data_IF_845730766085
#
_entry.id   IF_845730766085
#
_cell.length_a   1.000
_cell.length_b   1.000
_cell.length_c   1.000
_cell.angle_alpha   90.00
_cell.angle_beta   90.00
_cell.angle_gamma   90.00
#
_symmetry.space_group_name_H-M   'P 1'
#
loop_
_entity.id
_entity.type
_entity.pdbx_description
1 polymer ?
#
# COMPACT_ATOMS: atom_id res chain seq x y z
N UNK A 1 60.24 8.05 1.13
CA UNK A 1 59.43 7.18 1.54
C UNK A 1 58.92 7.09 2.35
N UNK A 2 57.55 7.53 2.88
CA UNK A 2 56.34 7.91 3.96
C UNK A 2 54.97 7.12 3.02
N UNK A 3 54.65 6.30 3.86
CA UNK A 3 53.71 5.37 3.22
C UNK A 3 51.69 5.53 3.46
N UNK A 4 51.03 6.10 3.16
CA UNK A 4 49.68 5.97 3.14
C UNK A 4 48.97 5.27 4.04
N UNK A 5 48.44 5.97 4.86
CA UNK A 5 47.07 5.31 5.77
C UNK A 5 46.04 6.09 5.25
N UNK A 6 44.84 5.39 4.35
CA UNK A 6 43.79 5.79 4.40
C UNK A 6 42.50 5.87 5.06
N UNK A 7 41.67 7.03 5.73
CA UNK A 7 40.46 6.82 6.58
C UNK A 7 39.42 6.00 6.45
N UNK A 8 39.24 5.44 7.39
CA UNK A 8 37.80 4.73 7.91
C UNK A 8 36.91 5.61 7.48
N UNK A 9 36.00 5.71 6.63
CA UNK A 9 34.62 6.53 6.75
C UNK A 9 33.99 5.41 6.47
N UNK A 10 33.18 5.06 8.45
CA UNK A 10 32.18 4.65 8.46
C UNK A 10 30.89 5.47 7.94
N UNK A 11 30.28 5.10 6.84
CA UNK A 11 29.36 5.58 6.29
C UNK A 11 27.87 5.32 7.27
N UNK A 12 27.38 6.53 7.95
CA UNK A 12 26.42 6.83 8.98
C UNK A 12 25.06 6.74 7.74
N UNK A 13 24.25 5.61 7.84
CA UNK A 13 23.08 5.61 7.27
C UNK A 13 22.13 5.75 7.93
N UNK A 14 21.02 6.20 8.09
CA UNK A 14 19.82 7.23 8.56
C UNK A 14 18.98 5.93 8.70
N UNK A 15 18.39 5.69 9.95
CA UNK A 15 17.60 4.76 10.31
C UNK A 15 16.17 4.71 9.23
N UNK A 16 15.80 3.80 8.89
CA UNK A 16 15.31 3.49 7.19
C UNK A 16 13.60 3.40 8.06
N UNK A 17 12.60 4.00 7.76
CA UNK A 17 11.00 3.76 8.45
C UNK A 17 10.17 3.93 7.43
N UNK A 18 9.16 3.07 7.62
CA UNK A 18 8.32 2.35 6.52
C UNK A 18 7.09 3.71 6.21
N UNK A 19 7.61 5.21 6.81
CA UNK A 19 6.22 5.86 6.42
C UNK A 19 7.03 6.59 5.43
N UNK A 20 8.64 6.61 5.38
CA UNK A 20 9.19 6.90 4.35
C UNK A 20 9.74 6.54 2.69
N UNK A 21 8.86 5.39 3.15
CA UNK A 21 9.45 4.61 2.06
C UNK A 21 7.61 4.60 1.42
N UNK A 22 6.53 4.29 2.12
CA UNK A 22 5.17 4.98 1.65
C UNK A 22 5.26 6.28 0.47
N UNK A 23 6.12 6.92 1.44
CA UNK A 23 5.76 8.33 0.51
C UNK A 23 6.53 8.64 -0.62
N UNK A 24 7.61 7.50 -0.87
CA UNK A 24 8.44 7.69 -2.33
C UNK A 24 7.26 6.29 -3.10
N UNK A 25 6.51 6.14 -2.69
CA UNK A 25 6.11 5.13 -3.56
C UNK A 25 4.76 6.33 -4.43
N UNK A 26 4.32 7.25 -3.87
CA UNK A 26 3.45 8.14 -3.57
C UNK A 26 3.71 9.03 -4.94
N UNK A 27 5.19 9.92 -4.20
CA UNK A 27 5.53 10.97 -5.30
C UNK A 27 6.13 10.00 -6.85
N UNK A 28 6.84 9.03 -6.33
CA UNK A 28 6.62 7.96 -7.85
C UNK A 28 5.45 7.55 -8.59
N UNK A 29 3.94 7.54 -8.08
CA UNK A 29 3.17 7.62 -9.09
C UNK A 29 2.14 8.93 -10.07
N UNK A 30 3.11 10.13 -9.69
CA UNK A 30 3.20 10.92 -10.40
C UNK A 30 4.38 11.54 -11.38
N UNK A 31 5.56 10.78 -10.72
CA UNK A 31 6.76 10.87 -11.60
C UNK A 31 7.48 9.59 -12.13
N UNK A 32 7.40 9.36 -13.41
CA UNK A 32 7.77 7.57 -13.41
C UNK A 32 9.59 7.46 -13.03
N UNK A 33 10.21 8.96 -13.03
CA UNK A 33 11.64 8.37 -12.74
C UNK A 33 12.26 8.32 -11.51
N UNK A 34 10.98 8.69 -10.36
CA UNK A 34 10.92 8.55 -8.78
C UNK A 34 11.00 6.80 -8.47
N UNK A 35 10.69 6.03 -9.19
CA UNK A 35 9.83 4.65 -8.76
C UNK A 35 11.63 3.99 -8.35
N UNK A 36 12.60 4.39 -9.14
CA UNK A 36 14.05 3.71 -8.55
C UNK A 36 14.38 3.61 -7.77
N UNK A 37 14.64 5.27 -6.92
CA UNK A 37 14.70 5.57 -5.88
C UNK A 37 13.26 5.12 -4.62
N UNK A 38 12.07 4.77 -5.16
CA UNK A 38 11.43 4.70 -3.96
C UNK A 38 11.45 3.39 -3.99
N UNK A 39 11.79 1.97 -4.66
CA UNK A 39 12.30 0.90 -4.54
C UNK A 39 13.48 0.35 -3.95
N UNK A 40 14.20 1.50 -3.89
CA UNK A 40 15.79 1.24 -2.99
C UNK A 40 14.99 1.72 -1.44
N UNK A 41 14.47 2.84 -1.45
CA UNK A 41 13.75 3.07 0.16
C UNK A 41 12.64 1.63 0.69
N UNK A 42 11.99 1.01 -0.28
CA UNK A 42 11.51 -0.46 0.15
C UNK A 42 12.22 -1.45 0.68
N UNK A 43 13.35 -1.86 -0.44
CA UNK A 43 14.23 -2.46 -0.10
C UNK A 43 15.30 -2.45 1.48
N UNK A 44 15.47 -1.49 1.32
CA UNK A 44 16.03 -0.38 2.99
C UNK A 44 15.58 -1.09 4.18
N UNK A 45 14.23 -1.16 4.31
CA UNK A 45 13.15 -1.01 5.02
C UNK A 45 13.19 -2.80 5.65
N UNK A 46 13.92 -3.74 5.14
CA UNK A 46 14.45 -5.23 5.50
C UNK A 46 15.78 -5.58 5.19
N UNK A 47 16.54 -4.62 4.99
CA UNK A 47 17.66 -4.82 4.55
C UNK A 47 18.09 -5.33 3.74
N UNK A 48 17.65 -5.23 2.63
CA UNK A 48 17.63 -6.05 1.59
C UNK A 48 18.26 -5.53 0.30
N UNK A 49 18.66 -6.06 -0.66
CA UNK A 49 19.92 -6.12 -2.21
C UNK A 49 19.35 -5.09 -2.95
N UNK A 50 17.94 -5.44 -2.83
CA UNK A 50 17.19 -4.56 -3.55
C UNK A 50 15.25 -5.12 -4.10
N UNK A 51 14.32 -4.45 -4.89
CA UNK A 51 12.88 -4.16 -4.62
C UNK A 51 13.11 -4.30 -6.40
N UNK A 52 11.89 -5.32 -6.91
CA UNK A 52 11.46 -4.84 -7.80
C UNK A 52 10.21 -4.79 -8.10
N UNK A 53 9.18 -4.27 -8.96
CA UNK A 53 7.84 -4.16 -9.02
C UNK A 53 7.42 -5.43 -10.48
N UNK A 54 7.25 -6.81 -10.31
CA UNK A 54 6.57 -7.47 -11.38
C UNK A 54 5.28 -7.18 -11.86
N UNK A 55 4.82 -7.39 -13.41
CA UNK A 55 3.34 -6.88 -13.62
C UNK A 55 3.60 -8.11 -14.85
N UNK A 56 2.32 -8.53 -14.75
CA UNK A 56 1.66 -9.80 -15.90
C UNK A 56 1.31 -8.80 -17.14
N UNK A 57 1.55 -9.03 -18.41
CA UNK A 57 1.32 -8.31 -19.33
C UNK A 57 0.37 -9.51 -20.45
N UNK A 58 -0.55 -8.52 -21.59
CA UNK A 58 -0.88 -9.67 -22.47
C UNK A 58 0.22 -10.50 -23.27
N UNK A 59 1.67 -10.03 -23.19
CA UNK A 59 2.95 -10.34 -23.85
C UNK A 59 3.51 -11.21 -22.83
N UNK A 60 3.77 -11.09 -21.69
CA UNK A 60 4.34 -12.10 -20.98
C UNK A 60 4.34 -11.49 -19.42
N UNK A 61 5.18 -11.89 -18.82
CA UNK A 61 5.98 -10.86 -17.36
C UNK A 61 6.66 -9.83 -17.79
N UNK A 62 6.36 -8.83 -17.07
CA UNK A 62 7.55 -7.71 -17.51
C UNK A 62 7.89 -6.99 -15.90
N UNK A 63 9.31 -6.58 -15.70
CA UNK A 63 9.51 -5.76 -14.93
C UNK A 63 9.63 -3.98 -15.18
N UNK A 64 8.11 -3.48 -14.60
CA UNK A 64 8.21 -1.90 -15.06
C UNK A 64 9.16 -1.28 -14.60
N UNK A 65 9.63 -1.68 -13.04
CA UNK A 65 10.75 -0.57 -12.52
C UNK A 65 11.27 -1.72 -11.46
N UNK A 66 12.58 -1.32 -10.88
CA UNK A 66 13.73 -2.27 -10.39
C UNK A 66 14.18 -1.03 -9.17
N UNK A 67 14.70 -1.17 -8.03
CA UNK A 67 16.26 -0.53 -7.32
C UNK A 67 17.42 -0.57 -7.89
N UNK A 68 18.33 0.37 -7.97
CA UNK A 68 19.56 0.12 -8.38
C UNK A 68 19.68 -1.16 -8.07
N UNK A 69 20.08 -1.68 -6.94
CA UNK A 69 20.82 -2.62 -6.22
C UNK A 69 20.08 -3.89 -7.08
N UNK A 70 19.64 -4.02 -7.49
CA UNK A 70 18.87 -5.48 -8.20
C UNK A 70 18.91 -5.11 -9.69
N UNK A 71 19.48 -3.83 -10.62
CA UNK A 71 19.41 -3.35 -11.99
C UNK A 71 20.37 -4.78 -12.74
N UNK A 72 20.98 -4.95 -12.55
CA UNK A 72 21.77 -6.03 -12.82
C UNK A 72 21.48 -7.64 -13.29
N UNK A 73 20.59 -7.60 -12.31
CA UNK A 73 19.72 -9.07 -12.11
C UNK A 73 18.82 -8.92 -12.89
N UNK A 74 17.82 -7.62 -12.88
CA UNK A 74 16.94 -7.67 -13.86
C UNK A 74 17.31 -7.73 -15.31
N UNK A 75 18.38 -7.54 -15.43
CA UNK A 75 18.85 -7.15 -16.67
C UNK A 75 19.03 -8.49 -17.19
N UNK A 76 19.86 -9.73 -16.55
CA UNK A 76 19.87 -11.14 -16.54
C UNK A 76 18.73 -11.91 -16.72
N UNK A 77 17.67 -11.30 -15.53
CA UNK A 77 17.08 -12.27 -15.98
C UNK A 77 15.88 -12.19 -17.08
N UNK A 78 15.73 -11.08 -17.73
CA UNK A 78 15.19 -10.79 -19.17
C UNK A 78 16.14 -10.70 -20.23
N UNK A 79 17.28 -11.34 -20.41
CA UNK A 79 18.14 -11.33 -21.82
C UNK A 79 17.59 -12.86 -21.46
N UNK A 80 18.77 -13.68 -20.58
CA UNK A 80 18.24 -15.17 -20.31
C UNK A 80 17.31 -16.08 -20.29
N UNK A 81 15.94 -15.41 -20.30
CA UNK A 81 14.77 -15.98 -20.12
C UNK A 81 14.43 -17.31 -19.04
N UNK A 82 14.62 -16.28 -17.47
CA UNK A 82 14.38 -17.06 -16.67
C UNK A 82 13.15 -17.04 -15.83
N UNK A 83 12.00 -16.28 -16.88
CA UNK A 83 10.89 -16.59 -16.61
C UNK A 83 10.43 -17.36 -16.71
N UNK A 84 10.97 -18.12 -17.51
CA UNK A 84 10.28 -19.93 -17.78
C UNK A 84 10.60 -21.02 -16.79
N UNK A 85 12.03 -20.17 -16.29
CA UNK A 85 12.55 -21.05 -15.46
C UNK A 85 12.31 -20.85 -13.45
N UNK A 86 11.26 -19.74 -13.49
CA UNK A 86 11.03 -19.00 -12.04
C UNK A 86 10.01 -19.99 -11.64
N UNK A 87 10.32 -20.88 -10.16
CA UNK A 87 9.45 -21.20 -9.03
C UNK A 87 8.14 -20.36 -8.99
N UNK A 88 8.30 -19.11 -8.90
CA UNK A 88 7.24 -18.26 -8.54
C UNK A 88 6.24 -18.15 -9.73
N UNK A 89 6.20 -18.45 -10.28
CA UNK A 89 5.43 -18.58 -12.01
C UNK A 89 4.85 -19.81 -12.59
N UNK A 90 5.02 -20.77 -11.48
CA UNK A 90 4.98 -22.43 -12.12
C UNK A 90 3.80 -23.04 -11.80
N UNK A 91 2.99 -22.30 -10.68
CA UNK A 91 1.70 -22.40 -10.06
C UNK A 91 1.85 -23.44 -8.99
N UNK A 92 3.26 -23.36 -8.46
CA UNK A 92 3.37 -24.23 -7.28
C UNK A 92 2.42 -24.19 -5.91
N UNK A 93 1.86 -23.03 -5.51
CA UNK A 93 0.67 -23.02 -4.53
C UNK A 93 -0.49 -23.56 -4.80
N UNK A 94 -1.42 -24.65 -4.40
CA UNK A 94 -2.24 -25.16 -4.93
C UNK A 94 -3.68 -24.33 -4.94
N UNK A 95 -3.71 -23.47 -3.86
CA UNK A 95 -4.26 -22.33 -4.03
C UNK A 95 -4.47 -20.92 -5.11
N UNK A 96 -2.80 -21.24 -5.09
CA UNK A 96 -2.39 -19.74 -6.01
C UNK A 96 -2.12 -18.24 -5.27
N UNK A 97 -1.45 -18.01 -5.48
CA UNK A 97 -1.06 -16.07 -5.21
C UNK A 97 -2.49 -15.34 -5.06
N UNK A 98 -2.83 -15.08 -3.88
CA UNK A 98 -3.77 -13.80 -3.81
C UNK A 98 -3.55 -12.99 -3.44
N UNK A 99 -4.13 -12.10 -3.97
CA UNK A 99 -3.91 -10.41 -3.41
C UNK A 99 -4.06 -9.67 -2.53
N UNK A 100 -3.11 -9.08 -2.01
CA UNK A 100 -2.71 -9.17 -0.54
C UNK A 100 -2.25 -9.58 0.36
N UNK A 101 -1.71 -10.85 0.13
CA UNK A 101 -0.83 -11.64 0.70
C UNK A 101 0.46 -11.32 0.88
N UNK A 102 1.33 -12.05 1.30
CA UNK A 102 2.82 -12.05 1.34
C UNK A 102 3.42 -13.46 1.56
N UNK A 103 4.23 -13.54 0.49
CA UNK A 103 4.92 -14.83 0.08
C UNK A 103 6.56 -14.98 0.13
N UNK A 104 6.84 -16.24 0.97
CA UNK A 104 8.73 -16.28 1.11
C UNK A 104 8.74 -17.63 0.01
N UNK A 105 10.26 -17.52 -0.56
CA UNK A 105 10.69 -19.02 -0.92
C UNK A 105 10.36 -20.42 0.19
N UNK A 106 10.38 -20.05 1.00
CA UNK A 106 9.79 -20.98 1.96
C UNK A 106 8.01 -21.87 2.21
N UNK A 107 7.43 -20.63 0.99
CA UNK A 107 5.79 -20.90 1.33
C UNK A 107 6.03 -22.18 -0.03
N UNK A 108 6.89 -21.78 -1.07
CA UNK A 108 6.90 -22.35 -2.84
C UNK A 108 7.63 -23.28 -3.03
N UNK A 109 8.80 -23.57 -2.09
CA UNK A 109 9.67 -24.60 -2.44
C UNK A 109 9.95 -25.04 -0.47
N UNK A 110 10.22 -26.22 0.00
CA UNK A 110 11.29 -26.68 0.43
C UNK A 110 12.26 -26.75 0.58
N UNK A 111 13.51 -26.53 1.54
CA UNK A 111 14.78 -26.08 1.95
C UNK A 111 15.56 -27.08 0.74
N UNK A 112 15.54 -28.60 0.70
CA UNK A 112 16.35 -28.96 -0.22
C UNK A 112 15.93 -28.98 -1.53
N UNK A 113 14.76 -28.62 -2.23
CA UNK A 113 14.43 -28.08 -3.33
C UNK A 113 14.61 -26.72 -3.57
N UNK A 114 15.17 -25.91 -2.89
CA UNK A 114 15.25 -24.45 -2.70
C UNK A 114 17.10 -24.55 -3.22
N UNK A 115 17.48 -25.68 -2.67
CA UNK A 115 19.15 -25.67 -2.80
C UNK A 115 19.66 -26.08 -4.13
N UNK A 116 18.64 -27.21 -4.57
CA UNK A 116 18.76 -27.71 -5.76
C UNK A 116 18.18 -26.46 -7.10
N UNK A 117 17.37 -25.78 -6.55
CA UNK A 117 16.98 -25.12 -8.15
C UNK A 117 17.66 -24.20 -8.86
N UNK A 118 17.69 -24.67 -9.96
CA UNK A 118 18.66 -23.61 -10.86
C UNK A 118 18.57 -22.19 -10.38
N UNK A 119 17.14 -21.53 -10.20
CA UNK A 119 17.08 -19.80 -10.05
C UNK A 119 17.45 -19.51 -8.59
N UNK A 120 17.76 -20.44 -7.72
CA UNK A 120 18.26 -20.10 -6.73
C UNK A 120 19.94 -20.31 -6.55
N UNK A 121 19.83 -21.44 -6.98
CA UNK A 121 21.19 -21.94 -6.74
C UNK A 121 22.37 -21.51 -7.96
N UNK A 122 21.81 -20.90 -8.81
CA UNK A 122 22.81 -20.46 -10.10
C UNK A 122 22.29 -19.31 -10.70
N UNK A 123 20.84 -18.48 -10.74
CA UNK A 123 20.98 -17.15 -10.86
C UNK A 123 20.62 -16.39 -9.95
N UNK A 124 20.03 -16.26 -8.84
CA UNK A 124 19.79 -15.38 -7.74
C UNK A 124 21.40 -15.33 -7.09
N UNK A 125 21.66 -16.25 -6.74
CA UNK A 125 23.47 -16.47 -6.17
C UNK A 125 24.57 -15.69 -6.71
N UNK A 126 24.26 -15.65 -7.81
CA UNK A 126 25.05 -14.58 -9.06
C UNK A 126 24.71 -13.19 -8.56
N UNK A 127 23.85 -12.73 -7.86
CA UNK A 127 23.71 -11.42 -7.60
C UNK A 127 23.73 -11.08 -6.22
N UNK A 128 24.54 -12.59 -5.41
CA UNK A 128 24.50 -12.42 -3.76
C UNK A 128 22.79 -12.28 -3.62
N UNK A 129 21.72 -12.67 -4.19
CA UNK A 129 20.46 -12.99 -3.67
C UNK A 129 20.04 -14.51 -3.20
N UNK A 130 19.55 -14.37 -1.75
CA UNK A 130 19.28 -16.10 -1.53
C UNK A 130 18.04 -16.16 -0.87
N UNK A 131 17.44 -14.80 -0.13
CA UNK A 131 15.61 -14.86 -0.10
C UNK A 131 15.07 -14.20 -0.48
N UNK A 132 13.54 -14.43 -0.97
CA UNK A 132 12.76 -13.71 -1.51
C UNK A 132 11.87 -13.65 -0.81
N UNK A 133 11.00 -12.08 -0.87
CA UNK A 133 9.66 -11.93 -0.03
C UNK A 133 8.72 -11.42 -1.45
N UNK A 134 7.71 -11.82 -1.98
CA UNK A 134 6.70 -11.56 -2.59
C UNK A 134 5.17 -10.58 -1.90
N UNK A 135 4.39 -9.55 -2.20
CA UNK A 135 3.53 -9.34 -2.05
C UNK A 135 2.88 -9.15 -2.92
N UNK A 136 1.93 -10.02 -3.45
CA UNK A 136 0.76 -9.80 -4.67
C UNK A 136 -0.09 -8.46 -4.28
N UNK A 137 0.08 -8.11 -5.32
CA UNK A 137 -1.11 -6.61 -5.79
C UNK A 137 -2.06 -6.62 -6.17
N UNK A 138 -3.00 -6.29 -5.88
CA UNK A 138 -4.79 -6.04 -6.60
C UNK A 138 -4.63 -5.11 -7.66
N UNK A 139 -4.28 -5.41 -8.94
CA UNK A 139 -4.31 -4.64 -10.17
C UNK A 139 -5.68 -4.54 -10.72
N UNK A 140 -6.50 -3.26 -10.67
CA UNK A 140 -7.69 -3.07 -11.27
C UNK A 140 -7.75 -2.69 -13.13
N UNK A 141 -6.29 -2.29 -13.13
CA UNK A 141 -5.92 -2.84 -14.60
C UNK A 141 -6.04 -4.42 -15.45
N UNK A 142 -6.66 -5.38 -14.41
CA UNK A 142 -6.81 -6.51 -15.03
C UNK A 142 -5.32 -7.28 -15.39
N UNK A 143 -4.55 -7.41 -14.59
CA UNK A 143 -2.97 -7.99 -14.52
C UNK A 143 -2.30 -7.67 -13.02
N UNK A 144 -2.01 -9.69 -12.72
CA UNK A 144 -1.19 -9.58 -11.48
C UNK A 144 0.02 -8.69 -11.60
N UNK A 145 -0.02 -7.71 -10.83
CA UNK A 145 1.28 -6.94 -10.14
C UNK A 145 1.66 -7.72 -8.61
N UNK A 146 2.92 -7.82 -8.40
CA UNK A 146 3.74 -7.56 -7.12
C UNK A 146 4.89 -7.01 -7.12
N UNK A 147 5.10 -6.49 -5.79
CA UNK A 147 6.04 -6.17 -5.44
C UNK A 147 6.88 -7.40 -4.60
N UNK A 148 8.57 -7.42 -5.04
CA UNK A 148 9.00 -8.60 -4.60
C UNK A 148 10.58 -7.80 -4.06
N UNK A 149 11.03 -8.51 -3.16
CA UNK A 149 12.37 -7.86 -2.14
C UNK A 149 12.91 -8.69 -2.21
N UNK A 150 14.44 -8.73 -2.38
CA UNK A 150 15.69 -9.48 -2.40
C UNK A 150 16.71 -9.29 -1.84
N UNK A 151 16.70 -10.35 -0.74
CA UNK A 151 17.67 -10.45 0.18
C UNK A 151 18.95 -11.01 0.50
N UNK A 152 20.07 -10.73 1.19
CA UNK A 152 21.05 -11.26 0.98
C UNK A 152 21.10 -12.44 1.97
N UNK A 153 21.81 -13.93 1.54
CA UNK A 153 22.01 -14.74 2.91
C UNK A 153 22.79 -14.32 3.99
N UNK A 154 23.62 -13.08 4.24
CA UNK A 154 24.22 -12.49 5.25
C UNK A 154 22.88 -12.02 6.26
N UNK A 155 22.01 -11.49 5.93
CA UNK A 155 20.83 -10.95 6.78
C UNK A 155 19.89 -11.96 7.00
N UNK A 156 19.43 -13.11 6.97
CA UNK A 156 19.17 -14.45 7.13
C UNK A 156 17.35 -14.32 6.41
N UNK A 157 16.72 -15.31 6.92
CA UNK A 157 16.03 -15.44 6.01
C UNK A 157 14.22 -14.04 6.86
N UNK A 158 13.28 -13.81 6.01
CA UNK A 158 12.32 -12.69 6.68
C UNK A 158 11.58 -13.36 7.04
N UNK A 159 11.14 -12.47 8.02
CA UNK A 159 10.70 -12.60 9.50
C UNK A 159 9.35 -12.36 9.22
N UNK A 160 8.16 -12.27 10.42
CA UNK A 160 7.10 -11.85 10.35
C UNK A 160 6.46 -10.21 10.73
N UNK A 161 7.66 -9.49 11.15
CA UNK A 161 7.64 -8.11 10.70
C UNK A 161 7.90 -8.04 9.51
N UNK A 162 8.83 -8.44 9.07
CA UNK A 162 8.90 -7.84 7.53
C UNK A 162 8.05 -8.20 6.35
N UNK A 163 7.39 -9.20 6.51
CA UNK A 163 5.99 -9.67 6.34
C UNK A 163 4.75 -8.64 6.46
N UNK A 164 4.65 -7.97 7.66
CA UNK A 164 3.73 -7.01 8.36
C UNK A 164 4.10 -5.77 7.21
N UNK A 165 5.41 -5.75 7.29
CA UNK A 165 5.91 -4.00 6.23
C UNK A 165 5.67 -4.33 4.97
N UNK A 166 5.92 -5.34 4.57
CA UNK A 166 6.06 -5.56 3.09
C UNK A 166 3.97 -5.36 2.49
N UNK A 167 3.28 -6.35 3.04
CA UNK A 167 2.12 -5.89 3.07
C UNK A 167 1.74 -4.53 3.37
N UNK A 168 1.84 -3.88 3.79
CA UNK A 168 1.29 -2.03 3.93
C UNK A 168 1.74 -1.90 2.80
N UNK A 169 3.47 -1.64 2.64
CA UNK A 169 3.91 -1.10 1.46
C UNK A 169 3.14 -1.42 0.47
N UNK A 170 2.92 -2.94 0.18
CA UNK A 170 2.19 -3.31 -1.01
C UNK A 170 0.75 -2.55 -1.40
N UNK A 171 0.22 -2.53 -0.55
CA UNK A 171 -1.39 -1.36 -0.57
C UNK A 171 -0.89 -0.29 -0.50
N UNK A 172 0.09 0.51 -0.42
CA UNK A 172 0.44 2.04 -0.70
C UNK A 172 0.71 1.87 -2.37
N UNK A 173 1.78 1.15 -2.84
CA UNK A 173 2.36 0.84 -4.26
C UNK A 173 0.90 0.31 -4.86
N UNK A 174 -0.27 -0.06 -4.43
CA UNK A 174 -1.12 -0.71 -5.00
C UNK A 174 -2.25 0.78 -5.50
N UNK A 175 -2.39 1.76 -4.61
CA UNK A 175 -3.13 3.31 -4.54
C UNK A 175 -2.06 3.88 -5.34
N UNK A 176 -0.72 3.68 -5.53
CA UNK A 176 -0.24 4.71 -6.21
C UNK A 176 -0.15 4.31 -7.43
N UNK A 177 -0.23 3.01 -7.84
CA UNK A 177 -0.02 2.49 -9.39
C UNK A 177 -1.66 2.46 -9.98
N UNK A 178 -3.05 2.44 -9.03
CA UNK A 178 -3.95 3.02 -9.53
C UNK A 178 -4.10 4.62 -9.73
N UNK A 179 -3.00 5.47 -9.18
CA UNK A 179 -3.23 6.96 -9.57
C UNK A 179 -2.42 6.82 -10.82
N UNK A 180 -0.81 6.39 -10.71
CA UNK A 180 -0.27 6.31 -11.86
C UNK A 180 -1.49 5.76 -13.10
N UNK A 181 -2.43 4.69 -13.28
CA UNK A 181 -3.17 4.31 -14.33
C UNK A 181 -4.47 5.62 -14.22
N UNK A 182 -4.62 5.89 -13.90
CA UNK A 182 -5.36 7.18 -13.56
C UNK A 182 -4.99 8.21 -14.26
N UNK A 183 -3.84 8.67 -14.05
CA UNK A 183 -2.97 9.80 -14.37
C UNK A 183 -1.98 9.42 -16.33
N UNK A 184 -2.19 8.29 -16.51
CA UNK A 184 -2.22 7.41 -18.13
C UNK A 184 -3.58 7.51 -18.73
N UNK A 185 -4.67 6.91 -18.20
CA UNK A 185 -5.42 7.17 -18.92
C UNK A 185 -6.27 8.43 -19.28
N UNK A 186 -5.88 9.27 -18.17
CA UNK A 186 -6.66 10.69 -18.30
C UNK A 186 -5.79 11.57 -19.50
N UNK A 187 -4.21 11.11 -19.52
CA UNK A 187 -3.76 11.61 -20.46
C UNK A 187 -4.03 10.87 -22.13
N UNK A 188 -4.57 9.88 -22.29
CA UNK A 188 -5.31 9.57 -23.28
C UNK A 188 -6.79 9.92 -23.32
N UNK A 189 -7.58 10.29 -22.42
CA UNK A 189 -8.72 11.17 -22.56
C UNK A 189 -8.79 12.88 -23.27
N UNK A 190 -7.45 13.13 -22.98
CA UNK A 190 -7.49 14.50 -22.89
C UNK A 190 -7.65 15.64 -21.71
N UNK A 191 -8.01 14.69 -20.32
CA UNK A 191 -8.52 15.12 -18.95
C UNK A 191 -6.59 15.49 -18.12
N UNK A 192 -6.67 16.24 -17.04
CA UNK A 192 -5.55 16.42 -16.53
C UNK A 192 -5.18 15.53 -15.51
N UNK A 193 -4.14 16.02 -14.84
CA UNK A 193 -3.71 15.15 -13.60
C UNK A 193 -4.92 15.44 -12.32
N UNK A 194 -5.29 16.62 -11.74
CA UNK A 194 -6.37 17.46 -11.62
C UNK A 194 -7.27 16.33 -11.32
N UNK A 195 -8.22 15.77 -12.43
CA UNK A 195 -9.07 14.81 -12.70
C UNK A 195 -9.06 12.96 -12.22
N UNK A 196 -7.68 12.62 -12.30
CA UNK A 196 -6.96 11.54 -11.77
C UNK A 196 -7.29 11.62 -10.13
N UNK A 197 -6.68 12.96 -9.63
CA UNK A 197 -6.67 13.36 -8.42
C UNK A 197 -7.79 12.89 -7.90
N UNK A 198 -8.82 13.76 -8.36
CA UNK A 198 -10.35 13.73 -7.69
C UNK A 198 -11.05 12.42 -8.43
N UNK A 199 -10.49 11.24 -8.88
CA UNK A 199 -11.47 9.96 -8.82
C UNK A 199 -10.57 9.07 -7.67
N UNK A 200 -10.11 9.81 -6.89
CA UNK A 200 -8.51 8.62 -6.20
C UNK A 200 -10.18 7.94 -4.69
N UNK A 201 -10.38 7.35 -4.45
CA UNK A 201 -10.81 6.94 -3.11
C UNK A 201 -10.55 6.96 -1.62
N UNK A 202 -8.69 6.84 -1.90
CA UNK A 202 -8.49 7.64 -0.41
C UNK A 202 -8.40 9.29 -0.34
N UNK A 203 -8.27 9.22 1.12
CA UNK A 203 -8.91 10.77 0.97
C UNK A 203 -7.17 11.61 0.75
N UNK A 204 -7.26 12.86 0.19
CA UNK A 204 -6.17 13.25 -0.36
C UNK A 204 -6.28 14.62 -0.20
N UNK A 205 -5.41 15.49 0.48
CA UNK A 205 -6.05 17.13 0.04
C UNK A 205 -4.26 17.88 -0.02
N UNK A 206 -4.62 18.93 -0.27
CA UNK A 206 -2.88 19.82 -1.29
C UNK A 206 -3.40 20.76 -0.25
N UNK A 207 -1.93 20.77 0.57
CA UNK A 207 -2.21 22.58 1.90
C UNK A 207 -0.92 23.37 1.15
N UNK A 208 -2.20 24.54 1.17
CA UNK A 208 -0.95 26.01 1.19
C UNK A 208 0.57 26.25 2.02
N UNK A 209 1.20 26.83 2.00
CA UNK A 209 2.01 27.32 3.02
C UNK A 209 1.37 27.78 4.48
N UNK A 210 -0.06 27.89 4.33
CA UNK A 210 -0.99 28.46 5.50
C UNK A 210 -1.55 27.35 5.96
N UNK A 211 -1.15 26.06 5.38
CA UNK A 211 -2.59 24.94 5.54
C UNK A 211 -3.45 25.01 5.13
N UNK A 212 -4.29 25.85 4.30
CA UNK A 212 -5.28 25.86 3.71
C UNK A 212 -5.35 25.01 2.50
N UNK A 213 -6.24 24.50 2.52
CA UNK A 213 -6.93 23.31 1.21
C UNK A 213 -6.71 23.96 -0.43
N UNK A 214 -5.76 23.83 -0.66
CA UNK A 214 -5.75 24.32 -2.32
C UNK A 214 -6.94 23.58 -2.97
N UNK A 215 -6.73 22.36 -2.48
CA UNK A 215 -7.01 20.89 -3.67
C UNK A 215 -8.02 19.97 -2.56
N UNK A 216 -9.27 19.38 -2.39
CA UNK A 216 -9.12 17.96 -1.88
C UNK A 216 -10.08 17.08 -3.06
N UNK A 217 -9.74 15.99 -2.91
CA UNK A 217 -10.32 15.33 -4.04
C UNK A 217 -12.03 14.32 -3.10
N UNK A 218 -12.81 13.92 -3.68
CA UNK A 218 -13.48 13.36 -3.66
C UNK A 218 -13.91 12.61 -2.25
N UNK A 219 -13.16 12.01 -1.67
CA UNK A 219 -13.07 11.48 -0.86
C UNK A 219 -12.74 11.90 0.31
N UNK A 220 -11.92 12.96 0.31
CA UNK A 220 -11.44 14.11 1.24
C UNK A 220 -12.45 15.09 1.85
N UNK A 221 -13.15 15.46 0.76
CA UNK A 221 -14.30 16.69 1.24
C UNK A 221 -15.25 15.73 2.19
N UNK A 222 -15.60 14.49 2.83
CA UNK A 222 -16.20 13.95 3.78
C UNK A 222 -15.13 14.06 4.75
N UNK A 223 -14.19 14.04 5.00
CA UNK A 223 -13.50 14.67 6.41
C UNK A 223 -13.32 16.55 6.68
N UNK A 224 -13.44 16.80 6.08
CA UNK A 224 -14.26 18.35 6.22
C UNK A 224 -15.46 18.54 6.95
N UNK A 225 -15.27 19.38 7.78
CA UNK A 225 -16.72 19.21 9.15
C UNK A 225 -16.74 17.62 9.87
N UNK A 226 -16.05 17.06 9.72
CA UNK A 226 -16.15 15.97 10.87
C UNK A 226 -14.87 15.72 11.40
N UNK A 227 -13.91 15.52 10.88
CA UNK A 227 -12.48 15.72 11.71
C UNK A 227 -11.85 16.91 11.56
N UNK A 228 -12.27 17.90 10.54
CA UNK A 228 -11.54 19.05 10.60
C UNK A 228 -12.39 20.27 10.05
N UNK A 229 -12.10 21.38 10.68
CA UNK A 229 -12.68 22.78 10.01
C UNK A 229 -11.44 23.94 9.59
N UNK A 230 -12.00 24.52 8.59
CA UNK A 230 -11.75 25.09 7.78
C UNK A 230 -11.68 26.59 8.42
N UNK A 231 -10.78 27.41 8.56
CA UNK A 231 -11.01 28.93 9.33
C UNK A 231 -10.02 29.57 8.40
N UNK A 232 -9.58 30.95 8.96
CA UNK A 232 -8.64 32.15 8.34
C UNK A 232 -6.89 31.45 8.56
N UNK A 233 -6.84 30.45 10.10
CA UNK A 233 -5.94 30.17 9.87
C UNK A 233 -5.52 28.91 9.25
N UNK A 234 -5.98 28.16 8.10
CA UNK A 234 -6.48 27.27 7.40
C UNK A 234 -6.56 26.00 7.98
N UNK A 235 -6.96 24.86 7.38
CA UNK A 235 -7.51 23.88 7.90
C UNK A 235 -6.76 23.16 9.44
N UNK A 236 -8.20 22.71 10.40
CA UNK A 236 -7.41 22.74 11.66
C UNK A 236 -7.85 21.30 12.23
N UNK A 237 -7.66 20.49 12.90
CA UNK A 237 -8.66 19.69 13.67
C UNK A 237 -9.92 19.84 14.32
N UNK A 238 -11.02 19.32 14.54
CA UNK A 238 -12.16 20.18 14.87
C UNK A 238 -11.95 19.61 16.40
N UNK A 239 -10.86 19.07 16.51
CA UNK A 239 -10.51 18.30 18.36
C UNK A 239 -9.65 19.30 18.74
N UNK A 240 -9.49 20.52 19.41
CA UNK A 240 -8.29 21.00 20.19
C UNK A 240 -7.26 20.41 20.55
N UNK A 241 -7.03 19.06 21.23
CA UNK A 241 -6.22 18.41 21.26
C UNK A 241 -5.44 18.02 20.29
N UNK A 242 -5.83 17.75 19.41
CA UNK A 242 -4.73 17.28 17.99
C UNK A 242 -4.62 18.51 16.81
N UNK A 243 -4.72 19.42 17.72
CA UNK A 243 -4.29 20.87 16.60
C UNK A 243 -2.69 20.80 16.23
N UNK A 244 -1.84 20.99 17.88
CA UNK A 244 -0.31 21.10 18.28
C UNK A 244 0.00 19.58 17.29
N UNK A 245 -0.26 18.77 17.24
CA UNK A 245 0.12 17.54 16.44
C UNK A 245 0.37 17.53 15.08
N UNK A 246 -0.99 17.85 14.82
CA UNK A 246 -1.34 18.12 13.18
C UNK A 246 -0.27 19.53 12.84
N UNK A 247 -0.47 20.36 13.21
CA UNK A 247 -0.13 21.57 12.74
C UNK A 247 1.95 21.43 12.53
N UNK A 248 2.06 20.88 13.49
CA UNK A 248 3.70 20.15 13.59
C UNK A 248 3.96 19.37 12.47
N UNK A 249 3.15 18.51 12.29
CA UNK A 249 3.14 17.37 11.20
C UNK A 249 3.17 18.14 9.83
N UNK A 250 2.65 18.93 9.44
CA UNK A 250 2.63 19.78 8.37
C UNK A 250 3.29 20.40 8.22
N UNK A 251 3.80 21.29 9.40
CA UNK A 251 5.12 22.20 9.34
C UNK A 251 6.61 21.32 9.06
N UNK A 252 6.32 20.26 9.45
CA UNK A 252 7.64 19.59 9.11
C UNK A 252 7.71 19.39 7.41
N UNK A 253 6.60 19.08 7.33
CA UNK A 253 6.33 18.44 5.49
C UNK A 253 6.67 19.84 4.82
N UNK A 254 6.05 20.95 5.09
CA UNK A 254 7.18 22.14 4.59
C UNK A 254 7.98 22.76 4.84
N UNK A 255 8.75 22.50 6.02
CA UNK A 255 10.01 22.47 6.02
C UNK A 255 11.52 21.78 5.57
N UNK A 256 10.85 20.46 4.87
CA UNK A 256 11.69 19.37 4.00
C UNK A 256 11.60 19.98 2.67
N UNK A 257 12.44 21.16 2.42
CA UNK A 257 12.46 21.14 0.71
C UNK A 257 13.62 20.15 0.16
N UNK A 258 14.58 19.19 0.86
CA UNK A 258 15.36 18.79 -0.05
C UNK A 258 15.62 17.62 0.61
N UNK A 259 14.68 16.29 0.83
CA UNK A 259 14.83 15.36 1.33
C UNK A 259 15.82 14.55 2.21
N UNK A 260 16.09 15.46 3.22
CA UNK A 260 16.98 14.99 3.71
C UNK A 260 16.49 15.15 5.07
N UNK A 261 16.42 13.76 5.89
CA UNK A 261 16.76 13.22 7.57
C UNK A 261 15.82 14.05 8.55
N UNK A 262 14.66 14.22 8.00
CA UNK A 262 13.48 14.09 8.86
C UNK A 262 12.52 13.26 8.61
N UNK A 263 11.84 12.65 10.09
CA UNK A 263 10.96 11.46 10.13
C UNK A 263 9.91 12.32 9.96
N UNK A 264 8.59 11.97 9.21
CA UNK A 264 7.19 12.12 9.34
C UNK A 264 6.96 11.66 10.58
N UNK A 265 6.07 12.04 11.43
CA UNK A 265 5.55 11.93 11.97
C UNK A 265 4.07 11.81 11.80
N UNK A 266 3.48 10.85 11.22
CA UNK A 266 1.73 10.69 11.66
C UNK A 266 1.14 11.31 12.36
N UNK A 267 0.43 12.24 12.14
CA UNK A 267 -1.15 12.26 13.08
C UNK A 267 -1.55 12.11 13.09
N UNK A 268 -2.40 11.73 14.57
CA UNK A 268 -3.80 11.04 14.54
C UNK A 268 -4.45 12.05 15.30
N UNK A 269 -5.67 12.04 14.36
CA UNK A 269 -7.20 12.79 14.48
C UNK A 269 -8.19 12.59 15.16
N UNK A 270 -8.97 12.71 16.26
CA UNK A 270 -9.90 12.28 17.05
C UNK A 270 -10.81 12.41 15.76
N UNK A 271 -12.04 11.61 16.03
CA UNK A 271 -13.14 11.97 15.72
C UNK A 271 -14.63 12.74 16.90
N UNK A 272 -15.73 13.39 16.49
CA UNK A 272 -16.31 14.36 17.26
C UNK A 272 -16.47 13.61 18.55
N UNK A 273 -16.42 12.27 19.14
CA UNK A 273 -16.69 11.52 19.96
C UNK A 273 -15.19 11.25 20.62
N UNK A 274 -13.95 11.94 20.21
CA UNK A 274 -13.06 12.16 21.13
C UNK A 274 -11.79 10.64 20.87
N UNK A 275 -12.46 9.82 20.42
CA UNK A 275 -11.77 8.66 19.76
C UNK A 275 -10.39 9.05 18.67
N UNK A 276 -9.37 8.31 18.42
CA UNK A 276 -8.27 8.31 17.75
C UNK A 276 -8.80 7.46 16.13
N UNK A 277 -9.42 7.95 15.42
CA UNK A 277 -9.79 7.26 14.63
C UNK A 277 -9.53 7.81 12.60
N UNK A 278 -8.66 8.77 13.07
CA UNK A 278 -7.84 9.30 11.90
C UNK A 278 -6.34 9.17 11.70
N UNK A 279 -5.79 8.90 10.94
CA UNK A 279 -4.37 8.68 10.83
C UNK A 279 -3.94 9.70 9.71
N UNK A 280 -3.03 10.69 9.58
CA UNK A 280 -2.99 11.52 8.60
C UNK A 280 -1.25 11.26 8.32
N UNK A 281 -1.37 11.70 7.06
CA UNK A 281 0.20 11.44 6.82
C UNK A 281 0.81 12.60 6.20
N UNK A 282 1.79 13.24 6.07
CA UNK A 282 2.10 14.89 5.37
C UNK A 282 3.10 14.73 4.27
N UNK A 283 3.18 15.36 3.03
CA UNK A 283 4.71 15.18 2.55
C UNK A 283 4.37 16.32 1.53
N UNK A 284 5.77 16.93 1.32
CA UNK A 284 6.41 18.13 0.32
C UNK A 284 5.59 17.95 -0.97
N UNK A 285 5.15 18.95 -1.57
CA UNK A 285 4.58 18.57 -3.35
C UNK A 285 5.63 19.60 -3.60
N UNK A 286 6.67 18.75 -4.54
CA UNK A 286 8.04 19.73 -5.03
C UNK A 286 7.91 19.19 -6.29
N UNK A 287 8.50 20.18 -7.22
CA UNK A 287 9.19 19.93 -8.15
C UNK A 287 7.98 19.54 -9.71
N UNK A 288 8.60 18.45 -10.03
CA UNK A 288 7.49 18.07 -11.62
C UNK A 288 6.41 17.59 -11.06
N UNK A 289 5.91 17.06 -9.41
CA UNK A 289 4.81 16.46 -9.52
C UNK A 289 3.60 17.79 -8.80
N UNK A 290 4.41 18.77 -8.18
CA UNK A 290 3.78 20.28 -8.52
C UNK A 290 3.30 20.91 -9.75
N UNK A 291 4.11 20.87 -10.09
CA UNK A 291 3.81 21.31 -12.27
C UNK A 291 2.58 20.40 -12.59
N UNK A 292 2.66 19.29 -12.91
CA UNK A 292 1.73 18.31 -13.26
C UNK A 292 0.58 18.57 -12.28
N UNK A 293 0.39 18.86 -11.33
CA UNK A 293 -0.95 19.51 -10.44
C UNK A 293 -1.42 21.05 -11.02
N UNK A 294 -0.59 21.55 -11.67
CA UNK A 294 -0.74 22.81 -11.62
C UNK A 294 -0.72 24.04 -11.08
N UNK A 295 0.74 23.53 -10.20
CA UNK A 295 1.10 24.47 -9.15
C UNK A 295 2.14 25.13 -9.69
N UNK A 296 2.42 26.19 -10.10
CA UNK A 296 3.53 26.61 -11.24
C UNK A 296 4.77 27.62 -10.16
N UNK A 297 4.14 27.92 -8.89
CA UNK A 297 5.05 28.60 -8.15
C UNK A 297 6.15 28.01 -7.16
N UNK A 298 6.98 28.40 -6.51
CA UNK A 298 7.82 27.85 -5.75
C UNK A 298 6.79 28.15 -3.63
N UNK A 299 5.67 27.56 -3.94
CA UNK A 299 5.11 27.59 -3.10
C UNK A 299 5.38 26.42 -2.09
N UNK A 300 5.18 25.75 -0.88
CA UNK A 300 5.53 24.89 -0.07
C UNK A 300 4.03 24.44 0.34
N UNK A 301 3.96 23.30 -0.80
CA UNK A 301 2.84 22.45 -1.41
C UNK A 301 2.72 21.06 0.03
N UNK A 302 1.75 21.02 0.87
CA UNK A 302 1.71 19.75 1.23
C UNK A 302 0.45 18.84 0.83
N UNK A 303 0.84 17.48 0.32
CA UNK A 303 -0.11 16.34 0.15
C UNK A 303 0.17 15.73 1.71
N UNK A 304 -1.22 15.34 1.43
CA UNK A 304 -1.91 14.89 3.11
C UNK A 304 -2.98 14.30 2.28
N UNK A 305 -2.42 12.63 2.86
CA UNK A 305 -3.37 11.55 2.96
C UNK A 305 -4.07 11.25 4.43
N UNK A 306 -5.18 10.54 4.45
CA UNK A 306 -5.34 10.59 5.67
C UNK A 306 -6.29 9.21 5.40
N UNK A 307 -6.23 8.17 6.42
CA UNK A 307 -6.93 7.08 6.50
C UNK A 307 -7.98 6.80 7.65
N UNK A 308 -9.00 6.45 7.49
CA UNK A 308 -9.63 6.60 8.60
C UNK A 308 -9.79 5.10 8.98
N UNK A 309 -9.63 4.79 10.32
CA UNK A 309 -9.45 3.36 11.00
C UNK A 309 -11.00 2.59 11.29
N UNK A 310 -11.97 3.51 11.05
CA UNK A 310 -12.99 2.92 11.63
C UNK A 310 -14.60 3.03 10.34
N UNK A 311 -13.54 3.26 9.03
CA UNK A 311 -14.53 2.53 8.12
C UNK A 311 -14.58 1.77 7.54
N UNK A 312 -15.52 0.72 8.38
CA UNK A 312 -16.24 -0.77 8.40
C UNK A 312 -16.68 -0.21 6.30
N UNK A 313 -15.46 -1.07 5.83
CA UNK A 313 -15.72 -1.21 4.69
C UNK A 313 -16.94 -2.49 4.22
N UNK A 314 -18.14 -1.90 4.20
CA UNK A 314 -18.83 -3.05 3.91
C UNK A 314 -18.56 -3.43 2.58
N UNK A 315 -18.45 -4.42 2.74
CA UNK A 315 -18.00 -5.66 1.61
C UNK A 315 -19.44 -5.41 1.08
N UNK A 316 -18.84 -4.94 -0.61
CA UNK A 316 -20.63 -4.78 -1.52
C UNK A 316 -21.15 -6.18 -1.34
N UNK A 317 -22.15 -6.60 -1.18
CA UNK A 317 -22.85 -7.86 -1.37
C UNK A 317 -22.41 -8.74 -2.48
N UNK A 318 -22.72 -8.01 -3.33
CA UNK A 318 -21.95 -8.67 -4.86
C UNK A 318 -20.70 -9.49 -5.14
N UNK A 319 -19.88 -8.49 -4.10
CA UNK A 319 -18.33 -9.52 -4.29
C UNK A 319 -18.65 -10.73 -2.94
N UNK A 320 -19.51 -10.49 -2.09
CA UNK A 320 -19.55 -11.56 -0.85
C UNK A 320 -20.43 -12.86 -0.84
N UNK A 321 -21.28 -12.54 -2.62
CA UNK A 321 -22.27 -13.50 -3.16
C UNK A 321 -21.02 -14.19 -4.26
N UNK A 322 -20.51 -13.68 -5.15
CA UNK A 322 -19.57 -14.43 -6.32
C UNK A 322 -18.65 -15.14 -5.25
N UNK A 323 -17.60 -14.33 -4.42
CA UNK A 323 -16.94 -15.65 -3.51
C UNK A 323 -17.23 -16.73 -3.10
N UNK A 324 -18.27 -16.49 -2.06
CA UNK A 324 -18.61 -17.90 -1.28
C UNK A 324 -20.39 -18.34 -1.96
N UNK A 325 -20.94 -17.71 -3.20
CA UNK A 325 -22.00 -18.75 -3.75
C UNK A 325 -22.93 -18.68 -2.96
N UNK A 326 -23.05 -17.41 -1.95
CA UNK A 326 -24.26 -17.17 -1.60
C UNK A 326 -25.12 -16.62 -2.40
N UNK A 327 -26.42 -16.29 -1.77
CA UNK A 327 -27.35 -15.22 -2.47
C UNK A 327 -27.71 -13.70 -1.84
N UNK A 328 -28.45 -13.42 -2.45
CA UNK A 328 -28.48 -11.69 -2.32
C UNK A 328 -28.88 -11.53 -1.10
N UNK A 329 -29.87 -12.18 -0.22
CA UNK A 329 -30.37 -11.95 1.01
C UNK A 329 -29.08 -12.33 2.28
N UNK A 330 -28.22 -13.44 2.18
CA UNK A 330 -26.99 -13.48 2.64
C UNK A 330 -25.99 -13.26 2.88
N UNK A 331 -25.53 -12.46 1.36
CA UNK A 331 -24.61 -11.79 1.19
C UNK A 331 -24.82 -10.45 1.51
N UNK A 332 -26.24 -9.99 1.80
CA UNK A 332 -26.61 -8.89 2.89
C UNK A 332 -26.31 -9.04 4.16
N UNK A 333 -26.47 -9.96 4.84
CA UNK A 333 -26.50 -9.76 5.89
C UNK A 333 -24.77 -10.44 6.26
N UNK A 334 -24.56 -11.04 5.13
CA UNK A 334 -22.80 -11.16 5.97
C UNK A 334 -22.02 -10.18 6.04
N UNK A 335 -22.52 -9.13 4.66
CA UNK A 335 -21.74 -7.73 4.56
C UNK A 335 -22.19 -6.77 5.58
N UNK A 336 -23.10 -6.47 6.19
CA UNK A 336 -23.65 -5.95 7.55
C UNK A 336 -22.87 -6.38 9.08
N UNK A 337 -22.52 -7.65 8.88
CA UNK A 337 -21.90 -8.22 10.14
C UNK A 337 -20.44 -8.00 9.97
N UNK A 338 -19.81 -8.12 8.49
CA UNK A 338 -18.10 -7.91 8.48
C UNK A 338 -18.26 -6.34 8.68
N UNK A 339 -18.92 -5.49 8.52
CA UNK A 339 -19.04 -3.72 9.23
C UNK A 339 -19.25 -3.77 10.68
N UNK A 340 -18.55 -5.06 11.82
CA UNK A 340 -18.67 -4.16 12.93
C UNK A 340 -20.50 -4.52 14.07
N UNK A 341 -21.16 -4.79 12.99
CA UNK A 341 -22.47 -5.22 13.54
C UNK A 341 -23.08 -6.14 14.30
N UNK A 342 -23.34 -6.05 15.17
CA UNK A 342 -24.08 -7.85 15.99
C UNK A 342 -25.23 -7.99 15.18
N UNK A 343 -25.63 -9.57 15.17
CA UNK A 343 -26.77 -9.77 14.93
C UNK A 343 -27.59 -9.23 14.39
N UNK A 344 -28.57 -8.45 15.85
CA UNK A 344 -29.24 -7.72 16.26
C UNK A 344 -29.89 -6.32 15.45
N UNK A 345 -28.62 -5.56 15.67
CA UNK A 345 -28.38 -4.65 14.25
C UNK A 345 -28.89 -5.13 13.11
N UNK A 346 -27.89 -6.12 12.35
CA UNK A 346 -28.11 -6.43 11.27
C UNK A 346 -29.54 -7.15 10.92
N UNK A 347 -30.08 -7.31 11.54
CA UNK A 347 -31.55 -7.93 11.61
C UNK A 347 -32.18 -6.75 11.60
N UNK A 348 -32.16 -5.63 12.40
CA UNK A 348 -33.13 -4.86 12.06
C UNK A 348 -32.66 -3.67 10.50
N UNK A 349 -31.47 -3.77 10.27
CA UNK A 349 -31.14 -2.97 9.41
C UNK A 349 -31.64 -3.81 8.22
N UNK A 350 -32.39 -4.81 8.00
CA UNK A 350 -32.62 -5.60 6.89
C UNK A 350 -33.94 -5.44 7.12
N UNK A 351 -34.41 -4.83 8.20
CA UNK A 351 -36.20 -5.50 8.12
C UNK A 351 -36.61 -6.85 8.25
N UNK A 352 -35.93 -7.47 9.46
CA UNK A 352 -36.20 -8.84 9.14
C UNK A 352 -35.99 -9.35 11.19
N UNK A 353 -36.83 -10.54 11.37
CA UNK A 353 -36.42 -10.69 12.98
C UNK A 353 -35.22 -11.00 13.25
N UNK A 354 -34.54 -10.68 14.44
CA UNK A 354 -33.33 -11.73 14.74
C UNK A 354 -33.28 -12.96 14.68
N UNK A 355 -34.62 -14.00 14.75
CA UNK A 355 -34.77 -14.89 14.48
C UNK A 355 -34.16 -15.71 13.04
N UNK A 356 -34.66 -14.86 12.15
CA UNK A 356 -34.55 -14.95 10.84
C UNK A 356 -33.20 -14.39 10.46
N UNK A 357 -32.42 -13.66 11.11
CA UNK A 357 -31.49 -13.86 10.99
C UNK A 357 -29.96 -14.60 11.48
N UNK A 358 -30.52 -15.08 12.41
CA UNK A 358 -29.82 -16.15 13.00
C UNK A 358 -29.52 -17.53 12.36
N UNK A 359 -30.79 -18.17 11.99
CA UNK A 359 -30.98 -18.90 10.84
C UNK A 359 -30.38 -18.59 9.23
N UNK A 360 -30.28 -17.57 8.68
CA UNK A 360 -29.94 -17.15 7.79
C UNK A 360 -28.29 -16.66 8.12
N UNK A 361 -27.90 -16.57 9.08
CA UNK A 361 -26.32 -16.88 9.50
C UNK A 361 -25.74 -18.51 9.70
N UNK A 362 -26.87 -19.53 10.24
CA UNK A 362 -26.37 -20.68 10.06
C UNK A 362 -25.77 -21.51 8.58
N UNK A 363 -26.79 -20.99 7.20
CA UNK A 363 -26.94 -21.35 6.40
C UNK A 363 -25.24 -20.65 5.57
N UNK A 364 -25.15 -19.31 6.17
CA UNK A 364 -23.83 -18.84 5.38
C UNK A 364 -22.62 -19.67 5.95
N UNK A 365 -22.53 -20.21 7.28
CA UNK A 365 -21.71 -20.88 8.11
C UNK A 365 -21.68 -21.77 7.23
N UNK A 366 -22.50 -22.67 6.99
CA UNK A 366 -22.35 -23.94 6.06
C UNK A 366 -21.87 -23.98 4.32
N UNK A 367 -22.05 -22.35 4.05
CA UNK A 367 -21.82 -22.63 2.91
C UNK A 367 -20.39 -21.75 2.45
N UNK A 368 -20.09 -21.17 4.21
CA UNK A 368 -18.78 -20.39 3.79
C UNK A 368 -17.29 -21.30 4.38
N UNK A 369 -17.90 -22.59 5.20
CA UNK A 369 -17.00 -23.23 5.96
C UNK A 369 -16.81 -23.02 6.97
N UNK A 370 -17.43 -22.25 7.92
CA UNK A 370 -17.38 -21.30 9.50
C UNK A 370 -18.04 -21.88 10.20
N UNK A 371 -17.65 -22.10 11.94
CA UNK A 371 -18.73 -22.38 12.78
C UNK A 371 -18.92 -21.24 13.54
N UNK A 372 -18.10 -19.86 13.61
CA UNK A 372 -18.89 -18.85 14.58
C UNK A 372 -18.58 -17.46 13.47
N UNK A 373 -19.03 -16.48 14.29
CA UNK A 373 -19.32 -15.05 13.61
C UNK A 373 -18.17 -15.00 13.53
N UNK A 374 -17.15 -15.31 14.44
CA UNK A 374 -15.86 -14.17 14.69
C UNK A 374 -15.24 -14.62 13.41
N UNK A 375 -15.07 -16.20 13.32
CA UNK A 375 -14.57 -16.88 11.77
C UNK A 375 -15.03 -15.96 10.66
N UNK A 376 -16.08 -16.15 10.40
CA UNK A 376 -17.21 -15.17 9.69
C UNK A 376 -16.74 -14.23 8.93
N UNK A 377 -16.21 -13.29 10.29
CA UNK A 377 -16.24 -11.95 10.31
C UNK A 377 -14.27 -11.93 9.56
N UNK A 378 -13.48 -12.41 10.03
CA UNK A 378 -12.37 -12.34 10.21
C UNK A 378 -12.10 -12.95 8.48
N UNK A 379 -13.17 -14.31 7.86
CA UNK A 379 -12.68 -14.26 6.71
C UNK A 379 -12.98 -13.23 5.14
N UNK A 380 -14.52 -13.06 5.84
CA UNK A 380 -14.90 -11.43 5.24
C UNK A 380 -14.22 -10.02 4.82
N UNK A 381 -13.47 -9.81 6.33
CA UNK A 381 -12.45 -8.88 6.46
C UNK A 381 -10.91 -8.81 5.32
N UNK A 382 -11.05 -10.61 5.56
CA UNK A 382 -9.68 -10.83 4.06
C UNK A 382 -10.27 -10.19 2.57
N UNK A 383 -11.78 -10.40 2.81
CA UNK A 383 -12.07 -9.39 1.05
C UNK A 383 -11.89 -8.12 1.25
N UNK A 384 -12.16 -7.44 2.29
CA UNK A 384 -12.22 -6.03 2.46
C UNK A 384 -10.42 -5.66 2.34
N UNK A 385 -9.41 -6.16 2.61
CA UNK A 385 -8.17 -5.92 2.86
C UNK A 385 -7.89 -4.54 1.85
N UNK A 386 -7.78 -3.39 2.67
CA UNK A 386 -7.70 -2.10 2.39
C UNK A 386 -6.34 -1.44 2.31
#
# INVERSE_FOLDING_TARGET
>A
MTVSNLSSADGNAAPLDIDGAIYSLYEASLSADLWTSALERVAALSASVGAVIFAKSPQGWTVPSCSAGIADAVGSYLDEGWSGRNPWLEGRIPAGFHAGDVYTEQDILDLSEASRNAFYADFLSRFGISHVMASIIHSELGSPTSIVVCRARSEGSFEDADRKALLLLARHLEQSLRITAAYLKSKVAGSTVAEAFDAMDQPALILDEKMRPLRLNRSAGKLVGRYFVESEDGLRPTISADVEDFVSTVERAQADTRLREQIPHPATISDPEGEKRLVVWTAPLVGTSADALGFVKPEKHVLMLAKDLETDQLIEPTIIRKVFGLTTGEARLASLLAGSRDVKEAARALGISEGTARVVLKRIFSKVGVSRQVELVSLLRRLILQ
#
